data_IF_253327394767
#
_entry.id   IF_253327394767
#
_cell.length_a   1.000
_cell.length_b   1.000
_cell.length_c   1.000
_cell.angle_alpha   90.00
_cell.angle_beta   90.00
_cell.angle_gamma   90.00
#
_symmetry.space_group_name_H-M   'P 1'
#
loop_
_entity.id
_entity.type
_entity.pdbx_description
1 polymer ?
#
# COMPACT_ATOMS: atom_id res chain seq x y z
N UNK A 1 9.13 21.06 2.61
CA UNK A 1 9.07 20.33 1.25
C UNK A 1 9.49 21.41 0.03
N UNK A 2 9.87 20.42 -1.03
CA UNK A 2 10.74 21.49 -2.14
C UNK A 2 9.56 22.24 -3.26
N UNK A 3 9.18 22.66 -2.42
CA UNK A 3 7.88 23.58 -3.61
C UNK A 3 8.06 25.27 -2.99
N UNK A 4 9.13 26.08 -3.17
CA UNK A 4 9.24 27.20 -2.85
C UNK A 4 8.40 28.08 -3.52
N UNK A 5 7.70 28.03 -4.61
CA UNK A 5 7.13 28.75 -5.29
C UNK A 5 5.83 27.75 -5.95
N UNK A 6 5.37 26.97 -5.50
CA UNK A 6 3.89 26.08 -6.42
C UNK A 6 2.71 27.14 -5.40
N UNK A 7 1.32 27.66 -6.23
CA UNK A 7 0.70 28.35 -5.45
C UNK A 7 -0.59 27.40 -5.03
N UNK A 8 0.20 26.06 -4.79
CA UNK A 8 -1.00 25.15 -4.03
C UNK A 8 -0.98 24.86 -2.69
N UNK A 9 -1.96 25.01 -1.81
CA UNK A 9 -1.97 24.71 -0.77
C UNK A 9 -2.50 23.49 -0.80
N UNK A 10 -1.80 22.62 0.05
CA UNK A 10 -2.02 21.64 0.18
C UNK A 10 -2.80 21.24 1.47
N UNK A 11 -2.78 21.84 2.45
CA UNK A 11 -4.13 21.97 3.76
C UNK A 11 -5.05 21.38 3.17
N UNK A 12 -5.98 21.95 2.39
CA UNK A 12 -7.06 20.93 2.04
C UNK A 12 -7.45 19.52 1.48
N UNK A 13 -6.40 19.02 0.71
CA UNK A 13 -6.29 17.98 0.66
C UNK A 13 -5.69 16.65 1.75
N UNK A 14 -4.97 17.52 2.50
CA UNK A 14 -4.49 16.96 3.58
C UNK A 14 -5.97 17.20 4.99
N UNK A 15 -6.46 17.91 4.75
CA UNK A 15 -7.87 18.08 5.76
C UNK A 15 -8.70 16.84 4.81
N UNK A 16 -8.77 16.43 4.00
CA UNK A 16 -9.39 15.59 3.27
C UNK A 16 -9.44 13.96 3.64
N UNK A 17 -7.76 14.29 3.84
CA UNK A 17 -7.09 12.78 4.46
C UNK A 17 -7.30 12.19 5.75
N UNK A 18 -7.18 13.16 6.20
CA UNK A 18 -7.68 13.64 7.91
C UNK A 18 -9.40 13.04 8.12
N UNK A 19 -10.12 14.31 7.52
CA UNK A 19 -11.51 13.83 8.00
C UNK A 19 -12.12 12.52 7.06
N UNK A 20 -11.83 11.72 6.32
CA UNK A 20 -11.79 11.10 5.43
C UNK A 20 -11.25 9.53 5.38
N UNK A 21 -10.25 9.67 5.12
CA UNK A 21 -9.63 8.71 4.52
C UNK A 21 -8.93 8.26 5.81
N UNK A 22 -8.51 8.50 6.45
CA UNK A 22 -7.88 7.87 7.76
C UNK A 22 -8.83 7.19 8.31
N UNK A 23 -10.42 7.60 8.86
CA UNK A 23 -11.49 6.51 8.93
C UNK A 23 -11.98 5.49 8.14
N UNK A 24 -11.90 5.99 7.11
CA UNK A 24 -11.90 4.46 5.99
C UNK A 24 -10.78 3.67 6.18
N UNK A 25 -9.56 3.79 6.64
CA UNK A 25 -8.55 2.76 6.56
C UNK A 25 -8.98 1.85 7.62
N UNK A 26 -9.84 2.21 8.67
CA UNK A 26 -10.50 1.04 10.13
C UNK A 26 -11.29 0.34 9.26
N UNK A 27 -12.29 0.35 8.36
CA UNK A 27 -13.26 -0.24 7.71
C UNK A 27 -12.82 -1.19 6.57
N UNK A 28 -12.03 -0.38 5.79
CA UNK A 28 -11.33 -1.39 4.29
C UNK A 28 -9.95 -1.23 4.35
N UNK A 29 -8.98 -1.95 3.59
CA UNK A 29 -8.21 -2.01 3.06
C UNK A 29 -7.76 -1.23 1.98
N UNK A 30 -7.47 0.21 2.15
CA UNK A 30 -7.20 1.05 0.97
C UNK A 30 -6.08 1.49 1.49
N UNK A 31 -5.47 1.93 0.37
CA UNK A 31 -3.69 3.13 0.03
C UNK A 31 -2.68 1.84 0.43
N UNK A 32 -1.85 2.68 0.40
CA UNK A 32 -0.14 1.74 0.67
C UNK A 32 -0.53 0.64 1.34
N UNK A 33 -0.11 -0.66 0.88
CA UNK A 33 -0.41 -1.68 1.68
C UNK A 33 1.19 -2.46 1.39
N UNK A 34 1.91 -3.55 2.25
CA UNK A 34 3.20 -3.82 1.95
C UNK A 34 3.44 -5.08 0.91
N UNK A 35 2.44 -5.67 1.04
CA UNK A 35 2.04 -6.74 -0.22
C UNK A 35 2.17 -6.22 -1.41
N UNK A 36 1.64 -5.45 -1.63
CA UNK A 36 1.70 -4.68 -2.83
C UNK A 36 3.00 -3.44 -3.47
N UNK A 37 3.16 -3.22 -2.22
CA UNK A 37 4.85 -2.68 -2.43
C UNK A 37 5.80 -3.98 -2.62
N UNK A 38 5.46 -5.00 -2.11
CA UNK A 38 6.34 -6.33 -2.55
C UNK A 38 6.49 -6.55 -3.87
N UNK A 39 5.45 -6.82 -4.16
CA UNK A 39 4.96 -7.46 -6.01
C UNK A 39 5.46 -6.20 -7.02
N UNK A 40 5.52 -4.85 -5.97
CA UNK A 40 5.75 -4.01 -7.57
C UNK A 40 7.65 -3.94 -7.47
N UNK A 41 8.08 -4.02 -6.15
CA UNK A 41 9.50 -4.34 -6.50
C UNK A 41 9.90 -4.90 -6.96
N UNK A 42 9.40 -6.15 -6.01
CA UNK A 42 10.07 -7.60 -7.29
C UNK A 42 9.47 -7.95 -9.40
N UNK A 43 8.79 -6.37 -9.54
CA UNK A 43 7.93 -6.11 -11.12
C UNK A 43 6.93 -7.42 -11.11
N UNK A 44 6.22 -7.98 -9.86
CA UNK A 44 5.24 -9.01 -10.29
C UNK A 44 3.79 -8.31 -10.15
N UNK A 45 2.96 -9.10 -10.86
CA UNK A 45 1.68 -8.91 -10.74
C UNK A 45 1.03 -8.26 -9.67
N UNK A 46 -0.02 -7.45 -9.28
CA UNK A 46 0.02 -7.39 -7.94
C UNK A 46 -1.37 -8.67 -7.40
N UNK A 47 -1.32 -9.53 -8.12
CA UNK A 47 -2.70 -10.64 -7.84
C UNK A 47 -1.89 -11.85 -6.91
N UNK A 48 -1.13 -11.88 -6.93
CA UNK A 48 -0.17 -12.44 -5.56
C UNK A 48 -0.66 -11.83 -4.62
N UNK A 49 -0.55 -10.10 -4.11
CA UNK A 49 -0.62 -9.63 -2.98
C UNK A 49 -2.31 -9.40 -3.06
N UNK A 50 -3.02 -9.59 -3.97
CA UNK A 50 -4.92 -9.76 -3.31
C UNK A 50 -5.01 -10.54 -2.70
N UNK A 51 -4.15 -11.77 -3.42
CA UNK A 51 -4.31 -13.22 -2.76
C UNK A 51 -4.37 -13.51 -1.51
N UNK A 52 -3.06 -12.46 -0.77
CA UNK A 52 -2.60 -13.17 0.39
C UNK A 52 -3.23 -12.52 1.46
N UNK A 53 -4.08 -11.33 0.81
CA UNK A 53 -5.12 -10.67 1.76
C UNK A 53 -6.45 -11.32 1.82
N UNK A 54 -6.77 -11.93 1.64
CA UNK A 54 -7.92 -13.01 1.36
C UNK A 54 -7.76 -14.36 2.19
N UNK A 55 -6.17 -14.24 2.88
CA UNK A 55 -6.04 -15.43 3.94
C UNK A 55 -5.95 -15.07 5.27
N UNK A 56 -5.54 -15.83 6.55
CA UNK A 56 -5.32 -15.75 7.51
C UNK A 56 -4.01 -15.24 8.07
N UNK A 57 -2.91 -15.70 6.53
CA UNK A 57 -2.02 -15.22 6.34
C UNK A 57 -1.10 -13.70 5.65
N UNK A 58 -2.32 -12.93 5.85
CA UNK A 58 -1.85 -11.18 5.40
C UNK A 58 -1.46 -10.54 5.58
N UNK A 59 -0.54 -10.60 6.99
CA UNK A 59 0.17 -9.79 7.54
C UNK A 59 1.60 -10.58 7.82
N UNK A 60 1.63 -11.72 7.70
CA UNK A 60 3.02 -12.10 7.47
C UNK A 60 3.77 -11.94 6.21
N UNK A 61 4.09 -10.64 6.27
CA UNK A 61 4.86 -10.39 5.34
C UNK A 61 6.28 -11.16 4.90
N UNK A 62 7.15 -11.42 5.78
CA UNK A 62 8.40 -11.59 5.40
C UNK A 62 7.83 -13.12 4.93
N UNK A 63 7.16 -14.07 4.93
CA UNK A 63 6.88 -15.20 4.63
C UNK A 63 6.11 -15.28 3.29
N UNK A 64 5.83 -14.38 2.85
CA UNK A 64 4.94 -13.38 1.61
C UNK A 64 6.12 -12.83 0.49
N UNK A 65 7.09 -12.42 1.04
CA UNK A 65 8.09 -11.94 0.32
C UNK A 65 9.13 -13.08 -0.52
N UNK A 66 9.60 -14.16 0.93
CA UNK A 66 9.98 -15.22 0.68
C UNK A 66 9.53 -16.07 -0.25
N UNK A 67 7.96 -16.18 -0.39
CA UNK A 67 7.09 -17.04 -1.61
C UNK A 67 7.38 -16.14 -2.70
N UNK A 68 7.34 -15.08 -2.89
CA UNK A 68 7.41 -14.50 -4.02
C UNK A 68 8.91 -14.54 -4.87
N UNK A 69 9.67 -14.57 -3.91
CA UNK A 69 11.35 -14.41 -4.52
C UNK A 69 11.90 -16.29 -5.00
N UNK A 70 10.64 -16.65 -4.52
CA UNK A 70 10.92 -18.11 -4.63
C UNK A 70 10.38 -18.50 -5.97
N UNK A 71 9.25 -17.59 -6.35
CA UNK A 71 8.30 -18.23 -7.83
C UNK A 71 9.26 -17.51 -8.95
N UNK A 72 9.97 -16.04 -8.85
CA UNK A 72 10.88 -15.62 -9.71
C UNK A 72 11.68 -15.73 -9.87
N UNK A 73 12.40 -16.77 -9.49
CA UNK A 73 14.45 -17.58 -9.21
C UNK A 73 14.03 -18.86 -9.91
#
# INVERSE_FOLDING_TARGET
GYFKNSGYDLMPVLKVIEDYFLPLQKEMEWGYILPYMITGLLNEHPRSAIAVRKTKEKDNYARFLDNIRKKTG
#
